data_IF_873071835744
#
_entry.id   IF_873071835744
#
_cell.length_a   1.000
_cell.length_b   1.000
_cell.length_c   1.000
_cell.angle_alpha   90.00
_cell.angle_beta   90.00
_cell.angle_gamma   90.00
#
_symmetry.space_group_name_H-M   'P 1'
#
loop_
_entity.id
_entity.type
_entity.pdbx_description
1 polymer ?
#
# COMPACT_ATOMS: atom_id res chain seq x y z
N UNK A 1 12.10 -1.65 2.64
CA UNK A 1 12.71 -1.21 1.10
C UNK A 1 12.17 -0.13 0.57
N UNK A 2 12.77 0.92 0.78
CA UNK A 2 12.84 2.25 0.58
C UNK A 2 12.54 2.62 -1.19
N UNK A 3 11.53 3.40 -1.99
CA UNK A 3 11.55 3.45 -3.20
C UNK A 3 10.53 4.80 -2.71
N UNK A 4 11.66 5.75 -4.12
CA UNK A 4 11.33 7.17 -4.52
C UNK A 4 10.69 6.98 -6.22
N UNK A 5 9.80 7.89 -6.40
CA UNK A 5 9.12 8.01 -7.67
C UNK A 5 8.64 9.34 -8.08
N UNK A 6 9.55 10.38 -8.99
CA UNK A 6 9.32 11.17 -9.07
C UNK A 6 8.67 11.41 -11.04
N UNK A 7 7.68 12.14 -11.21
CA UNK A 7 6.95 11.73 -12.16
C UNK A 7 6.74 13.49 -12.20
N UNK A 8 6.70 14.16 -13.42
CA UNK A 8 6.96 15.40 -14.21
C UNK A 8 6.38 15.96 -15.23
N UNK A 9 4.95 15.52 -16.41
CA UNK A 9 4.79 16.13 -17.29
C UNK A 9 3.98 17.33 -17.29
N UNK A 10 4.82 18.79 -17.23
CA UNK A 10 4.24 19.68 -18.08
C UNK A 10 3.37 20.43 -16.47
N UNK A 11 2.80 19.80 -15.62
CA UNK A 11 2.37 21.09 -14.18
C UNK A 11 1.92 20.47 -13.10
N UNK A 12 1.81 18.98 -13.45
CA UNK A 12 1.08 18.15 -12.12
C UNK A 12 2.32 16.94 -11.93
N UNK A 13 3.24 17.56 -10.72
CA UNK A 13 4.63 16.87 -10.01
C UNK A 13 3.64 16.21 -9.15
N UNK A 14 3.56 14.81 -9.29
CA UNK A 14 3.30 13.43 -8.01
C UNK A 14 4.63 13.13 -7.09
N UNK A 15 4.37 13.24 -6.19
CA UNK A 15 5.37 12.82 -5.06
C UNK A 15 5.32 11.73 -4.53
N UNK A 16 5.25 10.22 -4.38
CA UNK A 16 5.05 8.94 -3.80
C UNK A 16 6.57 8.64 -3.09
N UNK A 17 5.98 8.45 -1.48
CA UNK A 17 6.79 7.92 -0.50
C UNK A 17 6.20 6.66 -0.37
N UNK A 18 7.35 5.27 -0.15
CA UNK A 18 6.39 4.29 0.37
C UNK A 18 7.73 4.19 1.15
N UNK A 19 7.28 3.32 2.61
CA UNK A 19 8.46 3.38 3.36
C UNK A 19 7.76 1.81 4.41
N UNK A 20 8.38 0.60 3.85
CA UNK A 20 8.11 -0.42 4.35
C UNK A 20 9.07 -1.06 5.16
N UNK A 21 8.68 -2.37 5.63
CA UNK A 21 9.57 -2.74 7.38
C UNK A 21 8.38 -4.43 6.65
N UNK A 22 9.64 -5.54 6.66
CA UNK A 22 9.36 -6.87 5.97
C UNK A 22 9.85 -7.66 7.36
N UNK A 23 8.87 -8.62 7.85
CA UNK A 23 9.38 -9.67 8.94
C UNK A 23 9.25 -11.11 8.49
N UNK A 24 9.81 -12.12 8.61
CA UNK A 24 9.60 -13.30 8.44
C UNK A 24 9.53 -14.61 9.09
N UNK A 25 8.29 -14.68 9.66
CA UNK A 25 8.50 -15.39 10.83
C UNK A 25 8.42 -17.37 10.31
N UNK A 26 9.36 -17.95 11.20
CA UNK A 26 9.32 -19.34 10.95
C UNK A 26 10.21 -19.48 9.90
N UNK A 27 11.10 -18.62 9.40
CA UNK A 27 11.46 -18.62 7.72
C UNK A 27 10.70 -18.79 6.92
N UNK A 28 9.26 -19.00 6.60
CA UNK A 28 7.76 -19.33 6.39
C UNK A 28 6.93 -18.00 6.21
N UNK A 29 6.81 -17.40 7.02
CA UNK A 29 5.49 -16.70 7.09
C UNK A 29 6.14 -14.97 6.78
N UNK A 30 5.61 -14.52 5.55
CA UNK A 30 6.26 -13.28 5.90
C UNK A 30 4.78 -12.29 5.47
N UNK A 31 5.43 -11.24 6.45
CA UNK A 31 4.87 -9.70 6.84
C UNK A 31 5.34 -8.65 6.66
N UNK A 32 5.00 -7.71 5.73
CA UNK A 32 5.27 -6.39 5.62
C UNK A 32 4.22 -5.39 6.09
N UNK A 33 4.76 -4.64 6.45
CA UNK A 33 3.88 -3.38 7.53
C UNK A 33 4.34 -2.36 6.19
N UNK A 34 3.91 -1.40 5.82
CA UNK A 34 4.32 -0.47 5.67
C UNK A 34 3.42 0.88 5.40
N UNK A 35 3.73 2.36 5.51
CA UNK A 35 3.43 3.72 5.14
C UNK A 35 3.40 4.48 3.37
N UNK A 36 2.69 4.86 3.19
CA UNK A 36 2.48 5.41 1.35
C UNK A 36 1.91 6.92 1.73
N UNK A 37 2.60 7.63 1.63
CA UNK A 37 2.60 9.18 1.38
C UNK A 37 2.82 9.76 -0.20
N UNK A 38 1.21 10.16 -0.65
CA UNK A 38 1.50 10.24 -2.13
C UNK A 38 0.53 11.73 -2.19
N UNK A 39 1.51 12.97 -2.95
CA UNK A 39 0.83 14.35 -3.06
C UNK A 39 0.95 14.63 -4.66
N UNK A 40 -0.10 15.15 -4.44
CA UNK A 40 -0.28 15.63 -6.22
C UNK A 40 -0.44 17.51 -6.35
N UNK A 41 0.03 17.97 -6.71
CA UNK A 41 -0.01 19.40 -6.67
C UNK A 41 -1.14 20.39 -6.68
N UNK A 42 -2.61 19.41 -7.35
CA UNK A 42 -3.69 20.07 -7.84
C UNK A 42 -5.01 19.18 -6.88
N UNK A 43 -4.71 18.19 -6.56
CA UNK A 43 -5.57 16.95 -6.00
C UNK A 43 -5.87 16.79 -4.68
N UNK A 44 -4.48 16.71 -4.25
CA UNK A 44 -4.29 16.69 -2.58
C UNK A 44 -3.17 15.92 -2.18
N UNK A 45 -3.51 14.98 -1.14
CA UNK A 45 -2.65 14.47 -0.41
C UNK A 45 -3.19 12.96 -0.12
N UNK A 46 -2.25 11.44 -0.06
CA UNK A 46 -2.96 10.57 -0.06
C UNK A 46 -2.06 10.00 1.08
N UNK A 47 -2.80 9.61 2.52
CA UNK A 47 -1.87 8.49 2.97
C UNK A 47 -2.15 7.55 3.02
N UNK A 48 -1.49 6.09 2.84
CA UNK A 48 -1.66 5.11 3.00
C UNK A 48 -0.95 4.29 4.35
N UNK A 49 -1.56 3.29 5.36
CA UNK A 49 -1.28 2.81 6.07
C UNK A 49 -1.13 1.08 5.37
N UNK A 50 -0.38 0.00 4.89
CA UNK A 50 -0.85 -1.45 4.77
C UNK A 50 -0.30 -1.87 5.49
N UNK A 51 -0.82 -3.66 5.41
CA UNK A 51 -0.64 -4.48 5.82
C UNK A 51 -0.26 -5.72 5.39
N UNK A 52 0.54 -6.46 4.67
CA UNK A 52 0.27 -7.74 4.29
C UNK A 52 0.99 -8.88 4.57
N UNK A 53 0.28 -9.68 4.50
CA UNK A 53 1.06 -11.42 5.04
C UNK A 53 0.70 -12.33 3.92
N UNK A 54 1.71 -12.89 4.03
CA UNK A 54 1.61 -14.13 2.89
C UNK A 54 1.86 -15.56 3.58
N UNK A 55 1.14 -16.16 4.20
CA UNK A 55 1.07 -17.78 5.29
C UNK A 55 1.09 -19.49 3.81
N UNK A 56 2.16 -19.55 3.91
CA UNK A 56 2.43 -20.81 3.51
C UNK A 56 1.58 -21.38 3.99
N UNK A 57 0.48 -22.39 3.33
CA UNK A 57 -0.34 -23.36 3.29
C UNK A 57 0.02 -24.76 3.14
N UNK A 58 1.16 -25.16 3.29
CA UNK A 58 1.67 -26.74 3.37
C UNK A 58 1.75 -26.74 1.93
N UNK A 59 0.47 -28.13 1.66
CA UNK A 59 0.04 -28.34 0.10
C UNK A 59 -1.18 -27.83 -0.63
N UNK A 60 -1.63 -26.96 0.10
CA UNK A 60 -2.57 -26.44 -0.67
C UNK A 60 -2.05 -24.46 -1.18
N UNK A 61 -1.26 -23.92 -0.95
CA UNK A 61 -0.59 -23.08 -1.47
C UNK A 61 0.01 -21.90 -0.73
N UNK A 62 0.35 -20.91 -0.96
CA UNK A 62 0.07 -19.41 -0.29
C UNK A 62 -1.47 -18.89 0.08
N UNK A 63 -1.83 -18.12 1.47
CA UNK A 63 -3.00 -17.85 1.40
C UNK A 63 -2.02 -16.05 1.33
N UNK A 64 -2.54 -15.49 0.89
CA UNK A 64 -2.46 -13.85 0.47
C UNK A 64 -3.51 -13.13 1.37
N UNK A 65 -3.00 -12.07 2.57
CA UNK A 65 -3.71 -11.28 2.79
C UNK A 65 -3.05 -9.84 2.94
N UNK A 66 -4.00 -8.85 2.17
CA UNK A 66 -3.45 -7.42 2.62
C UNK A 66 -4.97 -6.58 2.85
N UNK A 67 -4.45 -6.02 3.91
CA UNK A 67 -4.68 -4.72 4.56
C UNK A 67 -4.25 -3.22 4.27
N UNK A 68 -5.41 -2.22 3.93
CA UNK A 68 -4.99 -1.04 3.41
C UNK A 68 -5.73 0.02 3.86
N UNK A 69 -5.81 1.04 4.62
CA UNK A 69 -6.25 2.31 4.89
C UNK A 69 -5.73 2.77 4.35
N UNK A 70 -6.70 3.95 3.51
CA UNK A 70 -5.63 4.94 3.04
C UNK A 70 -6.90 6.50 4.04
N UNK A 71 -6.28 7.30 3.50
CA UNK A 71 -6.51 8.98 4.03
C UNK A 71 -6.34 9.84 3.17
N UNK A 72 -7.96 10.30 2.49
CA UNK A 72 -7.56 11.00 1.39
C UNK A 72 -7.86 12.16 2.24
N UNK A 73 -6.92 13.60 1.66
CA UNK A 73 -7.33 14.99 2.21
C UNK A 73 -7.15 15.84 0.84
N UNK A 74 -8.13 16.44 0.47
CA UNK A 74 -8.01 17.29 -0.53
C UNK A 74 -7.86 18.72 0.15
N UNK A 75 -7.10 19.54 -0.55
CA UNK A 75 -6.65 20.96 -0.72
C UNK A 75 -7.49 21.96 -1.10
N UNK A 76 -7.92 21.34 -2.48
CA UNK A 76 -9.25 22.21 -3.00
C UNK A 76 -10.80 21.32 -2.28
N UNK A 77 -11.67 22.18 -2.11
CA UNK A 77 -13.09 21.50 -1.45
C UNK A 77 -13.92 20.88 -2.06
N UNK A 78 -13.36 20.17 -3.49
CA UNK A 78 -14.40 19.47 -4.65
C UNK A 78 -15.32 18.31 -4.47
N UNK A 79 -14.42 17.12 -3.25
CA UNK A 79 -14.99 15.82 -3.21
C UNK A 79 -14.75 15.89 -1.41
N UNK A 80 -13.97 16.62 -1.11
CA UNK A 80 -13.72 16.80 0.22
C UNK A 80 -13.04 15.21 0.97
N UNK A 81 -12.40 15.09 2.36
CA UNK A 81 -11.78 14.56 3.20
C UNK A 81 -12.53 13.05 2.81
N UNK A 82 -11.38 11.79 2.64
CA UNK A 82 -12.70 10.55 2.42
C UNK A 82 -11.23 9.50 3.29
N UNK A 83 -11.87 8.34 4.31
CA UNK A 83 -11.16 7.14 4.37
C UNK A 83 -11.85 6.08 3.90
N UNK A 84 -10.90 5.12 2.81
CA UNK A 84 -10.87 4.09 2.58
C UNK A 84 -10.34 2.83 3.19
N UNK A 85 -11.23 2.17 3.40
CA UNK A 85 -10.49 0.59 3.87
C UNK A 85 -10.71 -0.35 2.87
N UNK A 86 -9.38 -0.95 2.73
CA UNK A 86 -9.62 -2.00 1.88
C UNK A 86 -8.88 -3.45 2.43
N UNK A 87 -9.90 -4.58 2.13
CA UNK A 87 -8.91 -5.95 2.70
C UNK A 87 -9.62 -6.75 1.34
N UNK A 88 -7.99 -7.46 0.93
CA UNK A 88 -7.89 -8.34 -0.30
C UNK A 88 -7.48 -9.82 0.38
N UNK A 89 -7.99 -10.83 0.12
CA UNK A 89 -7.70 -12.25 -0.02
C UNK A 89 -7.54 -12.90 -1.13
N UNK A 90 -6.48 -13.50 -1.29
CA UNK A 90 -6.14 -14.52 -2.03
C UNK A 90 -5.00 -15.63 -1.67
N UNK A 91 -5.58 -16.43 -2.71
CA UNK A 91 -4.53 -18.12 -2.52
C UNK A 91 -3.99 -18.46 -3.94
N UNK A 92 -2.29 -18.52 -3.90
CA UNK A 92 -1.91 -19.11 -5.25
C UNK A 92 -1.00 -20.14 -4.87
N UNK A 93 -1.19 -20.91 -5.69
CA UNK A 93 -0.33 -22.35 -5.57
C UNK A 93 0.45 -22.32 -6.90
N UNK A 94 1.64 -22.28 -6.83
CA UNK A 94 2.71 -22.85 -7.76
C UNK A 94 2.64 -24.35 -8.69
N UNK A 95 2.57 -25.02 -9.79
CA UNK A 95 2.34 -25.92 -10.10
C UNK A 95 4.03 -26.14 -10.49
#
# INVERSE_FOLDING_TARGET
MLGFTNYSPGDNTTLILDFSTGYLFFNLWNNTMGINYATESEVGKKTGIYFTSAIPLWQIGNLFLNMQQNFYREDTLVYGNRNEFILRAGLSKRF
#
